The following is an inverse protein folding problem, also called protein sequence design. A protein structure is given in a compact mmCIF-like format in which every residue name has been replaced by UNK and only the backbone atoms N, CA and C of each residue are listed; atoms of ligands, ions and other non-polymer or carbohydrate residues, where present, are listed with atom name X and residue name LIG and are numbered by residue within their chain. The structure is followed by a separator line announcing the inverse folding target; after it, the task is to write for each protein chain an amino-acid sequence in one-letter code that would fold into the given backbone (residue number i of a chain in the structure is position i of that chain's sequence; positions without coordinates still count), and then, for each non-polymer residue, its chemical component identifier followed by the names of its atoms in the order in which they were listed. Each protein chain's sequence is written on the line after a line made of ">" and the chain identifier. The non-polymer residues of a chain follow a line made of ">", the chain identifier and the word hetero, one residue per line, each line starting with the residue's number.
data_IF_568468030251
#
_entry.id   IF_568468030251
#
_cell.length_a   1.000
_cell.length_b   1.000
_cell.length_c   1.000
_cell.angle_alpha   90.00
_cell.angle_beta   90.00
_cell.angle_gamma   90.00
#
_symmetry.space_group_name_H-M   'P 1'
#
loop_
_entity.id
_entity.type
_entity.pdbx_description
1 polymer ?
#
# COMPACT_ATOMS: atom_id res chain seq x y z
N UNK A 1 -18.51 3.46 -44.12
CA UNK A 1 -17.32 3.36 -43.49
C UNK A 1 -17.14 2.30 -42.22
N UNK A 2 -16.84 1.06 -42.46
CA UNK A 2 -15.82 -0.14 -41.84
C UNK A 2 -15.49 0.38 -41.01
N UNK A 3 -15.92 0.91 -39.43
CA UNK A 3 -15.16 1.68 -38.51
C UNK A 3 -14.32 0.42 -37.82
N UNK A 4 -13.10 0.27 -38.31
CA UNK A 4 -12.10 -0.78 -37.84
C UNK A 4 -11.78 -0.98 -36.09
N UNK A 5 -12.22 -2.04 -35.77
CA UNK A 5 -12.36 -2.73 -34.75
C UNK A 5 -11.46 -2.82 -33.73
N UNK A 6 -11.26 -1.61 -32.48
CA UNK A 6 -10.23 -1.57 -32.38
C UNK A 6 -9.36 -2.90 -31.46
N UNK A 7 -8.13 -2.71 -31.39
CA UNK A 7 -7.39 -3.91 -30.94
C UNK A 7 -7.38 -3.89 -29.40
N UNK A 8 -8.15 -5.03 -29.08
CA UNK A 8 -8.75 -4.77 -27.76
C UNK A 8 -7.79 -6.02 -27.15
N UNK A 9 -6.92 -5.84 -26.01
CA UNK A 9 -6.30 -6.58 -24.60
C UNK A 9 -7.31 -6.51 -23.84
N UNK A 10 -7.57 -7.70 -23.14
CA UNK A 10 -8.15 -7.92 -21.60
C UNK A 10 -7.41 -9.37 -21.42
N UNK A 11 -7.91 -8.98 -20.06
CA UNK A 11 -6.98 -10.23 -19.11
C UNK A 11 -8.22 -11.25 -19.09
N UNK A 12 -7.64 -12.00 -18.49
CA UNK A 12 -8.67 -13.98 -18.27
C UNK A 12 -9.76 -13.10 -17.22
N UNK A 13 -10.62 -13.34 -16.83
CA UNK A 13 -11.66 -12.69 -16.08
C UNK A 13 -12.46 -11.64 -16.29
N UNK A 14 -12.05 -10.78 -17.54
CA UNK A 14 -12.68 -9.66 -17.35
C UNK A 14 -13.51 -9.74 -19.06
N UNK A 15 -14.18 -10.78 -18.99
CA UNK A 15 -14.86 -11.17 -20.34
C UNK A 15 -15.79 -10.23 -20.37
N UNK A 16 -16.53 -9.47 -19.35
CA UNK A 16 -17.38 -8.47 -18.94
C UNK A 16 -17.39 -7.49 -19.63
N UNK A 17 -16.36 -7.24 -19.91
CA UNK A 17 -16.17 -5.87 -20.70
C UNK A 17 -15.91 -6.04 -21.96
N UNK A 18 -16.12 -7.20 -22.63
CA UNK A 18 -15.83 -7.37 -24.03
C UNK A 18 -17.35 -6.53 -24.94
N UNK A 19 -18.67 -6.08 -24.50
CA UNK A 19 -19.66 -5.92 -25.09
C UNK A 19 -19.94 -4.31 -24.54
N UNK A 20 -18.39 -3.95 -24.45
CA UNK A 20 -18.23 -2.23 -24.38
C UNK A 20 -18.33 -1.68 -26.10
N UNK A 21 -18.54 -0.39 -25.90
CA UNK A 21 -18.77 0.28 -27.14
C UNK A 21 -17.19 0.48 -27.16
N UNK A 22 -15.96 0.21 -27.42
CA UNK A 22 -14.55 0.48 -27.36
C UNK A 22 -14.20 1.65 -28.86
N UNK A 23 -15.02 1.28 -30.19
CA UNK A 23 -14.97 1.90 -31.41
C UNK A 23 -14.93 3.44 -31.03
N UNK A 24 -16.15 3.87 -29.97
CA UNK A 24 -16.52 5.57 -29.69
C UNK A 24 -15.66 6.21 -28.57
N UNK A 25 -15.47 7.63 -28.37
CA UNK A 25 -14.40 8.40 -27.47
C UNK A 25 -15.47 7.72 -25.59
N UNK A 26 -14.75 7.82 -25.18
CA UNK A 26 -15.19 6.77 -23.61
C UNK A 26 -16.19 8.48 -23.53
N UNK A 27 -16.35 9.56 -23.36
CA UNK A 27 -17.26 10.59 -23.47
C UNK A 27 -18.32 10.47 -23.59
N UNK A 28 -18.48 9.81 -25.11
CA UNK A 28 -19.68 9.34 -25.53
C UNK A 28 -20.37 7.53 -25.33
N UNK A 29 -19.79 7.44 -24.30
CA UNK A 29 -20.47 5.90 -23.80
C UNK A 29 -21.43 5.76 -22.89
N UNK A 30 -22.63 5.30 -22.53
CA UNK A 30 -23.69 5.04 -22.26
C UNK A 30 -23.86 3.85 -21.23
N UNK A 31 -24.10 3.52 -20.56
CA UNK A 31 -23.66 2.55 -19.95
C UNK A 31 -24.31 2.80 -17.86
N UNK A 32 -25.78 1.89 -17.82
CA UNK A 32 -25.98 1.63 -16.56
C UNK A 32 -25.01 1.60 -15.59
N UNK A 33 -24.10 0.52 -15.87
CA UNK A 33 -23.03 0.20 -14.85
C UNK A 33 -21.83 1.10 -14.45
N UNK A 34 -22.32 2.45 -15.35
CA UNK A 34 -20.74 3.54 -14.43
C UNK A 34 -21.15 3.51 -13.40
N UNK A 35 -20.07 4.11 -12.76
CA UNK A 35 -20.37 4.70 -10.83
C UNK A 35 -19.65 5.60 -10.86
N UNK A 36 -20.44 7.28 -10.44
CA UNK A 36 -20.10 8.26 -10.09
C UNK A 36 -19.10 8.11 -8.77
N UNK A 37 -17.98 8.46 -8.94
CA UNK A 37 -16.74 7.97 -8.00
C UNK A 37 -16.17 9.48 -8.24
N UNK A 38 -15.92 10.39 -7.22
CA UNK A 38 -15.05 11.31 -7.03
C UNK A 38 -13.38 11.11 -8.12
N UNK A 39 -13.32 11.94 -8.55
CA UNK A 39 -11.80 11.60 -8.97
C UNK A 39 -10.95 12.67 -9.04
N UNK A 40 -9.76 12.90 -8.76
CA UNK A 40 -8.87 14.01 -8.18
C UNK A 40 -8.43 14.42 -9.51
N UNK A 41 -8.14 15.87 -9.55
CA UNK A 41 -7.84 16.60 -10.73
C UNK A 41 -7.31 15.48 -11.97
N UNK A 42 -7.39 15.41 -12.68
CA UNK A 42 -7.25 14.52 -13.91
C UNK A 42 -6.68 15.37 -15.38
N UNK A 43 -5.73 15.01 -16.29
CA UNK A 43 -5.59 15.33 -17.34
C UNK A 43 -6.64 14.90 -18.29
N UNK A 44 -6.92 14.06 -18.28
CA UNK A 44 -7.48 12.91 -19.06
C UNK A 44 -8.99 12.26 -18.34
N UNK A 45 -9.78 12.17 -19.23
CA UNK A 45 -11.29 11.58 -18.72
C UNK A 45 -10.87 9.89 -18.00
N UNK A 46 -11.77 10.23 -17.07
CA UNK A 46 -11.44 8.45 -15.92
C UNK A 46 -12.59 8.61 -16.00
N UNK A 47 -13.46 6.93 -15.60
CA UNK A 47 -14.62 6.74 -15.56
C UNK A 47 -14.57 5.61 -14.95
N UNK A 48 -15.67 5.02 -14.39
CA UNK A 48 -15.89 3.76 -13.35
C UNK A 48 -16.87 2.92 -13.69
N UNK A 49 -16.40 1.79 -13.79
CA UNK A 49 -17.83 0.88 -14.32
C UNK A 49 -17.60 -0.33 -13.46
N UNK A 50 -18.64 -0.93 -13.11
CA UNK A 50 -18.56 -1.96 -12.60
C UNK A 50 -19.48 -3.02 -13.33
N UNK A 51 -18.68 -4.09 -13.17
CA UNK A 51 -19.13 -5.41 -13.84
C UNK A 51 -18.65 -6.56 -12.99
N UNK A 52 -19.86 -7.50 -12.70
CA UNK A 52 -19.44 -9.06 -12.40
C UNK A 52 -18.66 -8.54 -11.01
N UNK A 53 -19.58 -7.94 -10.10
CA UNK A 53 -19.06 -7.42 -8.46
C UNK A 53 -17.63 -6.69 -8.07
N UNK A 54 -16.82 -6.27 -9.81
CA UNK A 54 -15.71 -5.92 -9.62
C UNK A 54 -15.64 -4.21 -10.37
N UNK A 55 -15.34 -2.66 -9.27
CA UNK A 55 -15.50 -2.08 -10.36
C UNK A 55 -13.76 -1.93 -11.22
N UNK A 56 -13.82 -1.09 -12.24
CA UNK A 56 -12.90 -0.74 -13.26
C UNK A 56 -12.85 0.18 -13.18
N UNK A 57 -11.78 1.05 -13.44
CA UNK A 57 -10.96 2.72 -14.04
C UNK A 57 -10.74 2.20 -15.30
N UNK A 58 -11.45 3.59 -16.55
CA UNK A 58 -11.17 3.50 -17.55
C UNK A 58 -11.02 5.15 -18.28
N UNK A 59 -9.87 5.13 -18.54
CA UNK A 59 -8.61 6.00 -18.71
C UNK A 59 -8.20 6.66 -20.25
N UNK A 60 -9.25 7.21 -21.00
CA UNK A 60 -8.93 7.58 -22.04
C UNK A 60 -7.65 8.52 -22.54
N UNK A 61 -6.58 8.49 -23.01
CA UNK A 61 -5.55 8.99 -23.08
C UNK A 61 -5.16 8.95 -24.92
N UNK A 62 -3.55 9.59 -25.19
CA UNK A 62 -2.77 9.20 -26.53
C UNK A 62 -2.35 7.92 -26.50
N UNK A 63 -2.59 7.48 -27.53
CA UNK A 63 -2.22 5.73 -27.94
C UNK A 63 -0.79 5.29 -26.96
N UNK A 64 0.22 6.56 -27.64
CA UNK A 64 1.48 5.79 -26.92
C UNK A 64 1.95 6.33 -25.59
N UNK A 65 0.99 6.90 -25.03
CA UNK A 65 1.05 7.56 -23.83
C UNK A 65 -0.01 6.00 -23.21
N UNK A 66 -0.53 5.76 -23.34
CA UNK A 66 -1.73 4.31 -22.80
C UNK A 66 -0.33 3.22 -23.23
N UNK A 67 0.14 3.44 -24.31
CA UNK A 67 1.25 1.71 -24.60
C UNK A 67 2.12 2.09 -22.98
N UNK A 68 2.69 3.26 -23.27
CA UNK A 68 3.54 2.93 -22.08
C UNK A 68 3.22 2.89 -20.39
N UNK A 69 1.84 3.23 -20.20
CA UNK A 69 1.61 3.55 -18.60
C UNK A 69 1.07 1.58 -18.25
N UNK A 70 0.38 1.62 -19.44
CA UNK A 70 0.31 -0.21 -19.44
C UNK A 70 1.14 -1.15 -19.00
N UNK A 71 2.46 -0.68 -19.75
CA UNK A 71 3.66 -1.57 -20.25
C UNK A 71 4.44 -1.35 -18.57
N UNK A 72 4.37 -0.44 -17.82
CA UNK A 72 4.94 0.72 -16.62
C UNK A 72 4.10 -0.69 -15.56
N UNK A 73 2.98 -0.39 -15.49
CA UNK A 73 1.88 -0.98 -14.36
C UNK A 73 2.11 -2.54 -14.59
N UNK A 74 2.03 -3.18 -16.33
CA UNK A 74 2.26 -4.98 -16.15
C UNK A 74 3.79 -4.80 -15.49
N UNK A 75 5.01 -4.47 -15.63
CA UNK A 75 6.43 -4.78 -14.72
C UNK A 75 5.86 -4.47 -13.62
N UNK A 76 5.22 -3.70 -12.59
CA UNK A 76 5.41 -3.93 -11.67
C UNK A 76 4.55 -4.86 -10.62
N UNK A 77 3.35 -5.16 -11.44
CA UNK A 77 2.40 -6.47 -11.07
C UNK A 77 3.49 -7.19 -10.74
N UNK A 78 4.33 -7.86 -12.23
CA UNK A 78 4.99 -8.51 -12.17
C UNK A 78 6.26 -8.86 -11.73
N UNK A 79 6.68 -7.84 -11.06
CA UNK A 79 7.50 -7.79 -9.44
C UNK A 79 6.48 -7.62 -8.78
N UNK A 80 5.81 -7.64 -8.03
CA UNK A 80 4.94 -7.56 -7.00
C UNK A 80 4.38 -6.93 -6.35
N UNK A 81 4.58 -5.32 -6.87
CA UNK A 81 4.90 -4.09 -6.14
C UNK A 81 3.41 -3.08 -6.17
N UNK A 82 3.55 -2.14 -5.38
CA UNK A 82 2.49 -1.43 -4.90
C UNK A 82 2.01 -0.40 -6.27
N UNK A 83 1.24 -0.75 -7.32
CA UNK A 83 0.26 -0.09 -8.03
C UNK A 83 -1.12 -0.67 -8.48
N UNK A 84 -2.03 -0.13 -9.13
CA UNK A 84 -2.67 -0.81 -9.79
C UNK A 84 -2.81 -1.41 -10.92
N UNK A 85 -3.68 -2.52 -10.82
CA UNK A 85 -3.49 -3.89 -11.83
C UNK A 85 -3.62 -3.33 -13.39
N UNK A 86 -3.53 -3.01 -14.72
CA UNK A 86 -3.82 -3.34 -15.81
C UNK A 86 -4.76 -4.18 -16.19
N UNK A 87 -5.48 -4.17 -16.49
CA UNK A 87 -6.55 -5.27 -16.42
C UNK A 87 -7.21 -5.55 -18.50
N UNK A 88 -6.70 -4.29 -18.97
CA UNK A 88 -6.70 -3.95 -20.65
C UNK A 88 -6.59 -2.80 -21.16
N UNK A 89 -6.00 -2.96 -22.42
CA UNK A 89 -5.80 -1.88 -23.42
C UNK A 89 -6.68 -2.29 -24.34
N UNK A 90 -7.92 -0.91 -24.75
CA UNK A 90 -7.80 -1.07 -26.28
C UNK A 90 -7.66 0.51 -27.34
N UNK A 91 -6.68 -0.40 -27.72
CA UNK A 91 -6.23 1.05 -28.91
C UNK A 91 -7.15 0.94 -30.42
N UNK A 92 -7.02 2.06 -29.96
CA UNK A 92 -7.90 3.29 -31.67
C UNK A 92 -6.96 4.14 -32.56
N UNK A 93 -6.05 3.06 -33.16
CA UNK A 93 -5.10 4.13 -33.86
C UNK A 93 -5.60 5.00 -34.68
N UNK A 94 -6.95 5.37 -35.45
CA UNK A 94 -7.59 5.86 -36.36
C UNK A 94 -8.29 7.08 -35.32
N UNK A 95 -8.34 7.39 -34.23
CA UNK A 95 -8.48 8.72 -33.45
C UNK A 95 -7.23 9.12 -32.64
N UNK A 96 -5.98 8.24 -32.53
CA UNK A 96 -4.67 8.18 -32.22
C UNK A 96 -4.74 8.11 -30.54
N UNK A 97 -5.93 7.51 -30.22
CA UNK A 97 -6.13 7.33 -28.61
C UNK A 97 -5.93 5.85 -28.19
N UNK A 98 -6.16 5.83 -27.26
CA UNK A 98 -6.10 4.18 -26.40
C UNK A 98 -6.88 4.26 -24.96
N UNK A 99 -7.65 3.61 -25.03
CA UNK A 99 -8.91 3.17 -23.59
C UNK A 99 -7.88 2.29 -22.66
N UNK A 100 -7.54 2.85 -21.24
CA UNK A 100 -6.56 2.07 -20.44
C UNK A 100 -7.42 1.84 -19.24
N UNK A 101 -7.79 0.22 -18.86
CA UNK A 101 -8.41 -0.40 -17.60
C UNK A 101 -7.55 -0.73 -16.92
N UNK A 102 -7.71 -0.33 -15.33
CA UNK A 102 -7.16 -0.60 -14.55
C UNK A 102 -8.56 -1.27 -13.39
N UNK A 103 -8.04 -2.24 -12.07
CA UNK A 103 -8.71 -2.68 -11.21
C UNK A 103 -8.97 -1.52 -10.53
N UNK A 104 -10.33 -1.14 -10.18
CA UNK A 104 -10.26 -0.08 -9.05
C UNK A 104 -9.68 -0.35 -7.58
N UNK A 105 -8.59 0.54 -6.39
CA UNK A 105 -7.64 -0.24 -5.86
C UNK A 105 -9.17 0.31 -4.46
N UNK A 106 -9.71 -0.90 -3.94
CA UNK A 106 -10.60 -1.15 -3.05
C UNK A 106 -10.31 -0.52 -1.77
N UNK A 107 -10.89 -0.04 -0.80
CA UNK A 107 -10.83 0.13 0.42
C UNK A 107 -9.25 1.23 0.63
N UNK A 108 -9.06 2.22 -0.47
CA UNK A 108 -8.15 2.96 -0.82
C UNK A 108 -8.72 4.47 -0.64
N UNK A 109 -8.05 5.47 -0.21
CA UNK A 109 -8.11 7.04 0.00
C UNK A 109 -7.28 7.62 -0.32
N UNK A 110 -7.60 9.44 -1.15
CA UNK A 110 -6.69 10.14 -1.55
C UNK A 110 -5.91 10.49 -0.65
N UNK A 111 -4.85 11.13 -0.94
CA UNK A 111 -4.50 11.73 0.17
C UNK A 111 -5.31 13.03 0.59
N UNK A 112 -5.39 13.50 0.44
CA UNK A 112 -7.02 14.95 0.78
C UNK A 112 -7.58 14.80 1.80
N UNK A 113 -8.33 13.52 1.73
CA UNK A 113 -9.38 12.62 2.50
C UNK A 113 -8.61 12.49 3.83
N UNK A 114 -7.32 11.54 3.96
CA UNK A 114 -6.97 11.40 4.44
C UNK A 114 -6.17 12.52 5.57
N UNK A 115 -5.51 13.88 4.83
CA UNK A 115 -5.45 14.86 5.77
C UNK A 115 -6.09 15.78 5.73
N UNK A 116 -7.31 15.79 5.62
CA UNK A 116 -8.68 16.77 5.81
C UNK A 116 -9.32 16.41 6.86
N UNK A 117 -8.95 15.35 7.42
CA UNK A 117 -9.02 14.45 8.82
C UNK A 117 -8.33 15.02 9.94
N UNK A 118 -6.87 15.36 9.78
CA UNK A 118 -5.98 14.97 10.71
C UNK A 118 -5.67 16.41 10.39
N UNK A 119 -4.86 16.77 11.38
CA UNK A 119 -4.14 18.15 11.65
C UNK A 119 -2.72 18.08 10.84
N UNK A 120 -2.64 18.76 9.63
CA UNK A 120 -1.01 18.70 8.97
C UNK A 120 0.41 19.05 9.85
N UNK A 121 0.23 19.81 11.61
CA UNK A 121 0.92 19.83 12.05
C UNK A 121 1.68 17.99 12.21
N UNK A 122 2.81 17.98 12.51
CA UNK A 122 3.68 17.07 13.41
C UNK A 122 2.94 16.14 14.11
N UNK A 123 2.35 14.12 13.54
CA UNK A 123 1.76 13.80 14.20
C UNK A 123 1.79 12.33 13.31
N UNK A 124 1.73 12.01 14.35
CA UNK A 124 1.64 9.98 13.39
C UNK A 124 1.17 9.46 12.85
N UNK A 125 0.09 10.36 12.51
CA UNK A 125 -0.55 10.30 10.99
C UNK A 125 -0.20 10.62 9.52
N UNK A 126 0.24 11.73 9.70
CA UNK A 126 1.09 12.48 8.26
C UNK A 126 2.65 11.84 8.34
N UNK A 127 2.80 11.58 9.78
CA UNK A 127 4.49 10.57 9.26
C UNK A 127 4.34 9.46 8.48
N UNK A 128 3.62 8.22 9.07
CA UNK A 128 2.96 6.82 8.45
C UNK A 128 2.30 7.30 6.69
N UNK A 129 2.16 8.65 6.49
CA UNK A 129 1.74 8.85 4.90
C UNK A 129 3.26 8.97 4.33
N UNK A 130 4.43 10.03 4.54
CA UNK A 130 5.42 10.70 4.10
C UNK A 130 6.12 9.42 3.88
N UNK A 131 6.43 7.99 4.90
CA UNK A 131 6.58 7.20 5.23
C UNK A 131 6.18 5.93 4.32
N UNK A 132 4.69 5.57 3.62
CA UNK A 132 4.54 4.94 2.47
C UNK A 132 4.86 6.28 1.56
N UNK A 133 5.08 7.09 1.13
CA UNK A 133 5.80 7.62 -0.28
C UNK A 133 6.67 7.54 -0.48
N UNK A 134 7.85 7.66 0.84
CA UNK A 134 8.95 7.24 0.60
C UNK A 134 9.79 5.81 0.23
N UNK A 135 8.68 4.96 0.77
CA UNK A 135 8.45 3.11 0.68
C UNK A 135 7.77 3.03 -0.50
N UNK A 136 7.35 3.81 -1.14
CA UNK A 136 7.05 3.37 -2.82
C UNK A 136 7.82 3.92 -3.41
N UNK A 137 8.82 4.77 -3.75
CA UNK A 137 9.63 5.14 -4.39
C UNK A 137 10.65 4.13 -4.47
N UNK A 138 11.14 4.24 -3.30
CA UNK A 138 12.34 2.88 -2.93
C UNK A 138 11.54 1.76 -3.98
N UNK A 139 11.01 1.24 -3.82
CA UNK A 139 10.28 -0.26 -4.09
C UNK A 139 10.51 0.41 -5.92
N UNK A 140 9.64 1.61 -6.15
CA UNK A 140 9.63 1.66 -7.92
C UNK A 140 11.26 1.59 -8.00
N UNK A 141 11.79 2.44 -7.19
CA UNK A 141 13.82 2.69 -8.26
C UNK A 141 14.22 1.13 -7.89
N UNK A 142 14.04 0.34 -7.23
CA UNK A 142 14.40 -1.25 -7.36
C UNK A 142 14.09 -1.68 -8.25
N UNK A 143 13.01 -1.98 -8.70
CA UNK A 143 12.38 -1.90 -10.00
C UNK A 143 12.63 -1.91 -11.06
N UNK A 144 13.92 -0.74 -10.89
CA UNK A 144 14.09 -0.11 -12.19
C UNK A 144 12.99 1.35 -13.26
N UNK A 145 12.09 1.37 -12.68
CA UNK A 145 10.80 2.40 -12.61
C UNK A 145 11.13 3.84 -12.23
N UNK A 146 11.56 4.21 -13.24
CA UNK A 146 11.60 6.18 -12.86
C UNK A 146 10.38 6.63 -13.40
N UNK A 147 9.90 7.42 -12.62
CA UNK A 147 8.15 7.89 -12.38
C UNK A 147 8.03 8.98 -13.05
N UNK A 148 9.13 10.20 -12.50
CA UNK A 148 8.95 11.17 -13.34
C UNK A 148 8.03 12.10 -13.34
N UNK A 149 6.86 11.83 -12.20
CA UNK A 149 5.58 13.05 -11.41
C UNK A 149 5.14 12.32 -10.38
N UNK A 150 6.14 12.08 -9.53
CA UNK A 150 6.24 11.70 -8.26
C UNK A 150 5.38 12.52 -7.39
N UNK A 151 3.73 12.15 -6.88
CA UNK A 151 3.12 13.13 -6.35
C UNK A 151 2.24 12.56 -5.62
N UNK A 152 1.60 13.07 -4.74
CA UNK A 152 0.37 12.43 -3.65
C UNK A 152 -1.38 12.78 -4.60
N UNK A 153 -0.85 13.32 -5.88
CA UNK A 153 -2.10 13.35 -6.60
C UNK A 153 -2.19 11.96 -7.33
N UNK A 154 -0.82 11.31 -7.83
CA UNK A 154 -0.95 10.24 -8.59
C UNK A 154 -0.79 9.12 -7.15
N UNK A 155 -0.87 9.12 -6.18
CA UNK A 155 -1.20 7.93 -5.05
C UNK A 155 -2.12 7.78 -4.62
N UNK A 156 -2.55 6.50 -4.52
CA UNK A 156 -3.83 6.06 -3.40
C UNK A 156 -3.37 5.43 -1.84
N UNK A 157 -3.99 5.60 -1.28
CA UNK A 157 -3.13 4.94 -0.02
C UNK A 157 -4.56 3.87 0.78
N UNK A 158 -4.23 3.16 0.99
CA UNK A 158 -4.41 1.61 1.42
C UNK A 158 -3.98 1.56 3.07
N UNK A 159 -4.87 1.28 4.18
CA UNK A 159 -4.14 0.98 5.31
C UNK A 159 -3.50 -0.82 5.20
N UNK A 160 -2.57 -0.63 5.72
CA UNK A 160 -1.62 -2.07 6.18
C UNK A 160 -1.21 -2.01 7.52
N UNK A 161 -2.45 -2.76 8.32
CA UNK A 161 -2.31 -2.66 9.70
C UNK A 161 -1.66 -1.86 10.83
N UNK A 162 -1.00 -1.51 11.08
CA UNK A 162 -0.39 0.18 12.00
C UNK A 162 0.11 0.80 10.88
N UNK A 163 0.63 0.40 9.55
CA UNK A 163 1.02 1.79 8.64
C UNK A 163 -0.28 1.54 7.59
N UNK A 164 0.48 2.71 6.64
CA UNK A 164 -0.26 2.98 5.18
C UNK A 164 0.89 2.51 4.00
N UNK A 165 0.02 1.83 3.01
CA UNK A 165 0.98 1.13 1.88
C UNK A 165 0.19 2.52 1.15
N UNK A 166 1.30 3.21 -0.04
CA UNK A 166 0.99 3.89 -0.73
C UNK A 166 0.63 2.88 -2.29
N UNK A 167 0.12 3.76 -3.07
CA UNK A 167 -0.03 2.57 -4.88
C UNK A 167 -0.18 3.85 -5.46
N UNK A 168 0.78 3.32 -6.98
CA UNK A 168 1.11 4.08 -7.39
C UNK A 168 -0.30 3.79 -8.61
N UNK A 169 -1.17 4.95 -8.92
CA UNK A 169 -2.08 4.72 -9.83
C UNK A 169 -2.04 5.17 -11.17
N UNK A 170 -0.64 6.55 -11.49
CA UNK A 170 -0.84 6.94 -12.61
C UNK A 170 0.45 7.30 -13.11
N UNK A 171 0.84 6.35 -13.79
CA UNK A 171 2.10 5.93 -14.56
C UNK A 171 2.77 6.20 -16.20
N UNK A 172 1.72 7.35 -16.56
CA UNK A 172 1.81 8.01 -17.65
C UNK A 172 3.81 8.92 -18.34
N UNK A 173 3.42 9.03 -17.09
CA UNK A 173 5.30 9.81 -17.01
C UNK A 173 6.74 8.44 -16.72
N UNK A 174 5.95 7.29 -16.36
CA UNK A 174 7.09 6.56 -15.99
C UNK A 174 7.94 5.42 -16.87
N UNK A 175 8.62 5.74 -17.05
CA UNK A 175 10.01 4.65 -17.59
C UNK A 175 10.72 3.62 -17.21
N UNK A 176 10.22 2.30 -17.83
CA UNK A 176 10.94 1.10 -17.24
C UNK A 176 12.54 0.99 -17.38
N UNK A 177 13.73 0.64 -16.95
CA UNK A 177 15.02 0.55 -17.08
C UNK A 177 15.59 -0.58 -16.58
N UNK A 178 16.72 -1.12 -17.00
CA UNK A 178 17.36 -2.40 -16.32
C UNK A 178 18.15 -1.76 -14.97
N UNK A 179 18.07 -0.36 -14.82
CA UNK A 179 18.37 -0.27 -13.30
C UNK A 179 18.47 1.51 -13.73
N UNK A 180 18.45 1.98 -12.52
CA UNK A 180 18.63 3.67 -12.89
C UNK A 180 19.86 3.68 -12.16
N UNK A 181 20.37 5.30 -12.49
CA UNK A 181 21.03 5.94 -12.26
C UNK A 181 21.03 6.43 -11.02
N UNK A 182 22.48 6.98 -10.05
CA UNK A 182 21.97 8.04 -9.19
C UNK A 182 21.61 9.42 -9.32
N UNK A 183 21.48 9.45 -10.37
CA UNK A 183 21.11 10.57 -10.96
C UNK A 183 19.66 10.99 -11.32
N UNK A 184 19.06 9.54 -12.42
CA UNK A 184 17.64 9.31 -12.29
C UNK A 184 16.79 9.61 -10.81
N UNK A 185 17.30 8.71 -9.86
CA UNK A 185 16.93 8.48 -8.32
C UNK A 185 16.93 9.94 -8.00
N UNK A 186 17.98 10.42 -8.28
CA UNK A 186 17.95 12.01 -7.27
C UNK A 186 16.83 13.11 -7.44
N UNK A 187 16.92 12.97 -9.13
CA UNK A 187 15.91 13.74 -10.00
C UNK A 187 14.37 13.16 -9.28
N UNK A 188 13.92 12.18 -9.53
CA UNK A 188 12.76 11.72 -8.90
C UNK A 188 12.36 12.21 -7.18
N UNK A 189 13.41 12.13 -6.66
CA UNK A 189 13.41 12.33 -5.05
C UNK A 189 13.19 14.22 -5.16
N UNK A 190 13.66 15.23 -5.86
CA UNK A 190 13.18 16.30 -5.95
C UNK A 190 12.17 16.37 -6.42
N UNK A 191 11.66 16.00 -7.47
CA UNK A 191 10.05 15.76 -8.14
C UNK A 191 9.10 15.45 -6.82
N UNK A 192 9.36 14.49 -6.02
CA UNK A 192 8.28 13.81 -5.43
C UNK A 192 8.37 15.44 -3.90
N UNK A 193 9.95 15.54 -3.32
CA UNK A 193 9.92 16.81 -2.52
C UNK A 193 8.61 18.05 -2.87
N UNK A 194 9.21 18.31 -3.91
CA UNK A 194 8.40 19.41 -4.25
C UNK A 194 7.19 19.38 -4.55
N UNK A 195 6.41 18.19 -5.27
CA UNK A 195 5.29 18.01 -5.14
C UNK A 195 4.37 17.63 -3.85
N UNK A 196 5.50 17.15 -3.19
CA UNK A 196 4.57 16.63 -1.34
C UNK A 196 4.86 18.25 -0.96
N UNK A 197 5.28 19.38 -1.25
CA UNK A 197 5.38 20.19 -0.36
C UNK A 197 4.17 21.23 -0.92
N UNK A 198 4.07 21.27 -2.12
CA UNK A 198 2.83 21.80 -3.60
C UNK A 198 1.30 21.13 -2.62
N UNK A 199 1.34 20.14 -2.96
CA UNK A 199 0.14 19.12 -2.10
C UNK A 199 -0.29 19.49 -0.48
N UNK A 200 0.70 19.95 0.05
CA UNK A 200 0.57 20.31 2.03
C UNK A 200 0.23 21.40 1.75
N UNK A 201 0.78 22.40 1.22
CA UNK A 201 1.01 23.36 0.82
C UNK A 201 -0.62 23.50 0.61
N UNK A 202 -1.17 23.51 -0.38
CA UNK A 202 -2.48 23.45 -1.15
C UNK A 202 -3.81 23.55 -0.22
N UNK A 203 -3.49 22.08 0.85
CA UNK A 203 -4.59 21.56 1.64
C UNK A 203 -4.10 22.34 2.97
N UNK A 204 -2.92 23.25 3.04
CA UNK A 204 -3.16 23.90 4.69
C UNK A 204 -3.70 25.42 4.13
N UNK A 205 -3.63 26.07 2.77
CA UNK A 205 -4.60 26.78 2.17
C UNK A 205 -5.83 26.60 2.20
N UNK A 206 -6.46 25.40 1.61
CA UNK A 206 -7.55 25.00 1.99
C UNK A 206 -8.32 24.68 2.98
N UNK A 207 -7.61 24.45 4.09
CA UNK A 207 -7.93 24.57 5.77
C UNK A 207 -7.98 25.86 6.37
N UNK A 208 -7.23 27.19 5.41
CA UNK A 208 -7.51 28.63 5.95
C UNK A 208 -6.45 28.62 7.04
N UNK A 209 -5.34 27.64 6.68
CA UNK A 209 -3.94 27.64 7.27
C UNK A 209 -2.98 28.22 6.54
N UNK A 210 -3.10 29.30 5.82
CA UNK A 210 -1.70 29.35 5.12
C UNK A 210 -0.74 29.36 5.90
N UNK A 211 -0.28 30.03 6.90
CA UNK A 211 0.84 30.16 7.61
C UNK A 211 1.62 28.83 8.39
N UNK A 212 1.03 27.53 7.99
CA UNK A 212 1.72 26.43 7.76
C UNK A 212 2.70 26.22 6.94
N UNK A 213 3.06 27.50 6.10
CA UNK A 213 3.63 26.42 4.33
C UNK A 213 5.09 26.20 4.59
N UNK A 214 5.74 26.58 6.18
CA UNK A 214 7.25 25.99 6.30
C UNK A 214 6.83 24.72 6.62
N UNK A 215 6.01 24.38 7.36
CA UNK A 215 5.98 23.30 8.27
C UNK A 215 5.66 21.92 6.95
N UNK A 216 4.46 22.51 6.01
CA UNK A 216 4.53 21.38 4.72
C UNK A 216 5.95 21.75 4.40
N UNK A 217 6.83 22.45 3.74
CA UNK A 217 7.90 22.27 3.13
C UNK A 217 9.03 21.64 4.00
N UNK A 218 8.52 21.44 5.68
CA UNK A 218 9.80 20.42 6.20
C UNK A 218 9.80 19.29 6.11
N UNK A 219 8.03 19.02 6.39
CA UNK A 219 7.20 17.87 6.57
C UNK A 219 8.12 17.10 5.08
N UNK A 220 7.74 17.68 3.39
CA UNK A 220 8.08 17.27 2.20
C UNK A 220 9.93 16.98 1.87
N UNK A 221 10.57 17.86 2.75
CA UNK A 221 12.09 17.56 2.89
C UNK A 221 12.21 16.17 3.83
N UNK A 222 11.60 16.22 4.77
CA UNK A 222 11.64 14.47 5.49
C UNK A 222 11.47 13.32 4.65
N UNK A 223 10.26 13.78 3.60
CA UNK A 223 9.86 12.13 2.79
C UNK A 223 11.22 11.91 2.20
N UNK A 224 12.40 12.98 1.58
CA UNK A 224 13.40 12.87 1.01
C UNK A 224 14.09 11.71 2.16
N UNK A 225 14.57 12.42 2.87
CA UNK A 225 15.78 12.22 3.99
C UNK A 225 15.13 10.25 4.26
N UNK A 226 13.87 10.08 4.44
CA UNK A 226 13.13 8.86 4.46
C UNK A 226 13.72 8.10 3.65
N UNK A 227 13.76 8.66 2.64
CA UNK A 227 13.87 7.93 1.09
C UNK A 227 15.27 7.61 1.47
N UNK A 228 16.54 8.08 1.53
CA UNK A 228 17.89 7.98 1.58
C UNK A 228 18.18 7.28 2.85
N UNK A 229 17.33 7.26 4.07
CA UNK A 229 18.04 6.28 4.84
C UNK A 229 17.39 4.91 4.54
N UNK A 230 15.97 4.93 3.84
CA UNK A 230 15.79 3.56 3.58
C UNK A 230 16.70 2.90 2.51
N UNK A 231 17.04 3.18 1.56
CA UNK A 231 17.92 2.96 0.21
C UNK A 231 19.27 2.90 1.01
N UNK A 232 19.72 3.72 1.81
CA UNK A 232 21.38 3.25 2.02
C UNK A 232 20.92 1.64 3.32
N UNK A 233 19.95 1.53 3.78
CA UNK A 233 19.80 0.38 4.75
C UNK A 233 19.40 -0.68 4.03
N UNK A 234 18.92 -0.63 2.68
CA UNK A 234 18.85 -1.84 2.35
C UNK A 234 20.32 -2.53 1.28
N UNK A 235 20.98 -0.98 0.62
CA UNK A 235 22.48 -1.20 0.18
C UNK A 235 23.56 -1.39 0.74
N UNK A 236 23.04 -1.13 1.86
CA UNK A 236 24.55 -1.13 2.96
C UNK A 236 25.20 -2.51 2.67
N UNK A 237 26.56 -2.32 2.54
CA UNK A 237 27.28 -3.47 2.28
C UNK A 237 28.49 -4.10 3.76
N UNK A 238 28.24 -4.41 4.83
CA UNK A 238 28.85 -4.25 6.09
C UNK A 238 29.92 -5.50 5.89
N UNK A 239 31.44 -4.51 5.89
CA UNK A 239 32.24 -5.68 6.22
C UNK A 239 32.11 -6.40 7.62
N UNK A 240 32.79 -7.56 7.33
CA UNK A 240 32.66 -8.91 8.62
C UNK A 240 33.67 -9.35 8.98
N UNK A 241 33.95 -10.18 10.09
CA UNK A 241 34.66 -11.15 10.51
C UNK A 241 34.41 -12.31 9.25
N UNK A 242 35.21 -13.15 9.10
CA UNK A 242 35.06 -14.51 8.40
C UNK A 242 34.12 -15.40 9.35
N UNK A 243 34.34 -15.44 10.53
CA UNK A 243 33.45 -15.83 11.56
C UNK A 243 32.14 -15.66 12.62
N UNK A 244 32.35 -14.26 11.91
CA UNK A 244 31.10 -13.44 12.44
C UNK A 244 29.61 -13.74 11.69
N UNK A 245 29.53 -14.94 12.08
CA UNK A 245 27.87 -15.52 11.67
C UNK A 245 26.52 -15.15 12.69
N UNK A 246 26.89 -14.67 13.39
CA UNK A 246 25.76 -13.97 14.38
C UNK A 246 25.48 -12.20 13.36
N UNK A 247 26.71 -11.58 13.15
CA UNK A 247 26.10 -10.17 12.19
C UNK A 247 25.38 -10.82 10.88
N UNK A 248 25.62 -11.74 10.11
CA UNK A 248 25.00 -11.85 8.58
C UNK A 248 23.49 -12.53 8.91
N UNK A 249 23.23 -13.15 10.60
CA UNK A 249 22.05 -13.70 10.65
C UNK A 249 21.35 -12.20 11.35
N UNK A 250 21.79 -11.22 12.16
CA UNK A 250 21.31 -10.21 12.54
C UNK A 250 20.89 -9.37 11.03
N UNK A 251 21.82 -9.24 10.17
CA UNK A 251 21.27 -8.67 9.04
C UNK A 251 20.40 -9.02 8.30
N UNK A 252 20.34 -10.24 8.17
CA UNK A 252 18.84 -10.92 7.59
C UNK A 252 17.74 -10.66 8.04
N UNK A 253 17.88 -11.07 9.51
CA UNK A 253 16.57 -10.65 10.07
C UNK A 253 16.37 -9.08 10.04
N UNK A 254 17.33 -8.33 10.23
CA UNK A 254 16.53 -6.65 10.15
C UNK A 254 16.13 -6.41 8.52
N UNK A 255 16.48 -7.09 7.91
CA UNK A 255 15.98 -7.11 6.30
C UNK A 255 14.22 -7.80 5.90
N UNK A 256 14.38 -8.54 7.21
CA UNK A 256 12.98 -9.37 7.22
C UNK A 256 12.46 -8.79 8.14
N UNK A 257 12.32 -7.71 9.02
CA UNK A 257 11.76 -7.09 10.15
C UNK A 257 11.07 -5.75 9.18
N UNK A 258 12.13 -5.34 8.15
CA UNK A 258 11.50 -4.58 6.83
C UNK A 258 10.33 -4.86 5.92
N UNK A 259 9.76 -6.33 5.70
CA UNK A 259 9.57 -6.98 4.90
C UNK A 259 10.26 -7.74 3.59
N UNK A 260 11.47 -7.83 3.83
CA UNK A 260 12.03 -8.44 2.40
C UNK A 260 12.71 -10.11 2.68
N UNK A 261 12.34 -10.29 2.09
CA UNK A 261 13.17 -11.84 1.70
C UNK A 261 14.42 -11.72 1.40
N UNK A 262 15.48 -12.34 2.10
CA UNK A 262 16.97 -12.43 1.09
C UNK A 262 17.15 -13.94 0.62
N UNK A 263 16.97 -13.60 -0.67
CA UNK A 263 17.44 -15.00 -1.91
C UNK A 263 18.52 -15.35 -1.47
N UNK A 264 19.57 -14.48 -1.07
CA UNK A 264 21.39 -15.11 -1.47
C UNK A 264 22.12 -14.22 -0.30
N UNK A 265 22.67 -15.05 -0.09
CA UNK A 265 24.00 -14.65 0.63
C UNK A 265 25.32 -14.67 -0.14
N UNK A 266 26.04 -13.48 -0.58
CA UNK A 266 27.41 -13.08 -1.05
C UNK A 266 28.20 -12.88 -0.01
N UNK A 267 29.40 -13.29 0.08
CA UNK A 267 30.62 -13.08 0.83
C UNK A 267 31.99 -12.60 -0.03
N UNK A 268 32.17 -11.73 -0.12
CA UNK A 268 33.38 -11.33 -1.17
C UNK A 268 34.62 -10.46 0.08
N UNK A 269 35.75 -11.41 -0.41
CA UNK A 269 37.10 -10.70 0.15
C UNK A 269 37.20 -9.33 0.42
N UNK A 270 36.98 -8.63 1.50
CA UNK A 270 37.01 -6.99 1.61
C UNK A 270 38.84 -6.66 1.98
N UNK A 271 39.78 -7.61 2.64
CA UNK A 271 41.35 -7.82 2.63
C UNK A 271 41.10 -7.64 4.39
N UNK A 272 42.32 -7.79 4.65
CA UNK A 272 42.46 -7.97 6.09
C UNK A 272 41.90 -8.77 6.95
N UNK A 273 41.93 -9.68 6.45
CA UNK A 273 40.79 -11.15 6.31
C UNK A 273 39.32 -10.65 6.99
N UNK A 274 38.73 -9.65 6.39
CA UNK A 274 37.36 -9.40 6.51
C UNK A 274 36.77 -9.92 4.97
N UNK A 275 35.51 -9.66 4.99
CA UNK A 275 34.52 -10.11 3.93
C UNK A 275 33.44 -9.17 4.19
N UNK A 276 32.91 -8.73 2.77
CA UNK A 276 32.17 -7.81 2.45
C UNK A 276 30.82 -8.29 2.32
N UNK A 277 29.50 -8.22 2.84
CA UNK A 277 28.14 -9.26 2.82
C UNK A 277 27.57 -8.38 1.98
N UNK A 278 27.15 -8.90 0.76
CA UNK A 278 26.09 -8.62 0.06
C UNK A 278 25.00 -9.67 0.19
N UNK A 279 23.35 -9.19 -0.05
CA UNK A 279 22.47 -9.63 0.30
C UNK A 279 21.58 -9.55 -1.04
N UNK A 280 21.29 -10.46 -1.36
CA UNK A 280 19.82 -10.37 -2.69
C UNK A 280 18.67 -10.23 -2.00
N UNK A 281 18.18 -8.81 -2.38
CA UNK A 281 16.78 -8.85 -1.64
C UNK A 281 15.70 -9.11 -2.61
N UNK A 282 14.41 -9.52 -2.73
CA UNK A 282 13.30 -9.30 -3.13
C UNK A 282 12.21 -8.60 -3.00
N UNK A 283 11.20 -8.76 -3.57
CA UNK A 283 10.01 -7.39 -3.03
C UNK A 283 9.71 -7.92 -1.31
N UNK A 284 9.18 -6.60 -0.93
CA UNK A 284 8.59 -6.89 0.22
C UNK A 284 7.36 -7.45 1.00
N UNK A 285 7.34 -8.67 0.73
CA UNK A 285 6.85 -9.40 1.09
C UNK A 285 7.15 -11.17 2.35
N UNK A 286 7.66 -10.23 2.81
CA UNK A 286 8.47 -11.69 3.47
C UNK A 286 6.95 -11.74 4.44
N UNK A 287 6.15 -11.38 5.55
CA UNK A 287 5.32 -11.88 5.99
C UNK A 287 4.23 -11.95 5.45
N UNK A 288 3.96 -11.67 4.64
CA UNK A 288 2.90 -12.10 3.96
C UNK A 288 2.75 -13.50 3.07
N UNK A 289 3.96 -13.72 2.54
CA UNK A 289 4.29 -15.10 2.03
C UNK A 289 4.04 -16.00 3.42
N UNK A 290 4.84 -15.56 4.21
CA UNK A 290 4.78 -16.53 5.36
C UNK A 290 3.36 -16.73 6.37
N UNK A 291 2.73 -15.72 6.12
CA UNK A 291 1.37 -15.98 7.01
C UNK A 291 0.40 -16.73 5.64
N UNK A 292 0.11 -16.33 4.37
CA UNK A 292 -0.17 -17.34 3.14
C UNK A 292 -0.05 -18.65 3.49
N UNK A 293 1.49 -18.92 3.78
CA UNK A 293 1.97 -20.18 3.83
C UNK A 293 1.27 -21.08 4.96
N UNK A 294 1.00 -20.25 6.20
CA UNK A 294 0.84 -21.10 7.10
C UNK A 294 -0.32 -21.27 7.24
N UNK A 295 -1.40 -19.80 6.96
CA UNK A 295 -2.72 -20.06 7.23
C UNK A 295 -3.96 -20.31 6.02
N UNK A 296 -3.44 -20.25 4.51
CA UNK A 296 -4.24 -19.10 3.36
C UNK A 296 -4.68 -18.34 3.78
N UNK A 297 -4.04 -17.11 4.48
CA UNK A 297 -4.78 -15.68 4.72
C UNK A 297 -3.84 -15.03 3.71
N UNK A 298 -4.47 -14.65 2.67
CA UNK A 298 -3.78 -13.47 1.86
C UNK A 298 -4.23 -12.09 2.37
N UNK A 299 -2.82 -11.18 2.77
CA UNK A 299 -3.15 -9.83 3.44
C UNK A 299 -2.05 -9.09 3.24
N UNK A 300 -2.05 -8.25 3.59
CA UNK A 300 -0.84 -6.88 2.80
C UNK A 300 0.17 -7.43 4.10
N UNK A 301 1.55 -6.57 3.77
CA UNK A 301 3.07 -7.14 4.83
C UNK A 301 2.82 -6.77 6.14
N UNK A 302 2.53 -5.17 6.49
CA UNK A 302 2.16 -4.87 7.41
C UNK A 302 0.61 -6.03 8.46
N UNK A 303 0.05 -6.15 7.59
CA UNK A 303 -1.13 -6.59 8.36
C UNK A 303 -1.00 -8.15 8.67
N UNK A 304 0.52 -9.08 7.63
CA UNK A 304 0.73 -10.45 8.20
C UNK A 304 1.73 -10.31 9.22
N UNK A 305 2.74 -9.39 9.17
CA UNK A 305 3.24 -9.05 10.58
C UNK A 305 1.97 -8.77 11.30
N UNK A 306 1.52 -8.30 11.80
CA UNK A 306 0.93 -8.17 12.83
C UNK A 306 -0.19 -9.95 13.15
N UNK A 307 -0.70 -9.98 12.05
CA UNK A 307 -1.26 -11.96 12.69
C UNK A 307 -0.49 -12.51 12.43
N UNK A 308 0.77 -12.85 12.20
CA UNK A 308 2.19 -13.30 12.57
C UNK A 308 2.68 -13.19 14.08
N UNK A 309 2.73 -12.29 14.52
CA UNK A 309 2.53 -11.86 16.23
C UNK A 309 1.61 -12.54 17.13
N UNK A 310 0.10 -12.13 17.00
CA UNK A 310 -0.95 -13.08 17.62
C UNK A 310 -1.02 -14.40 17.19
N UNK A 311 -0.68 -14.70 16.17
CA UNK A 311 0.18 -16.15 16.10
C UNK A 311 0.81 -16.76 17.00
N UNK A 312 2.10 -15.94 16.83
CA UNK A 312 3.29 -16.56 18.16
C UNK A 312 2.79 -16.90 19.25
N UNK A 313 2.08 -15.62 19.80
CA UNK A 313 0.98 -15.10 21.13
C UNK A 313 0.29 -16.62 21.36
N UNK A 314 -0.37 -16.79 20.21
CA UNK A 314 -1.39 -17.85 20.90
C UNK A 314 -0.87 -19.06 20.94
N UNK A 315 0.55 -19.26 20.02
CA UNK A 315 1.24 -20.49 20.29
C UNK A 315 1.98 -20.63 21.21
N UNK A 316 2.51 -19.66 21.73
CA UNK A 316 3.14 -19.45 23.22
C UNK A 316 2.12 -19.86 24.22
N UNK A 317 1.12 -19.42 24.31
CA UNK A 317 0.25 -19.60 25.01
C UNK A 317 -0.15 -20.91 24.79
N UNK A 318 -0.45 -21.77 23.96
CA UNK A 318 -1.05 -23.20 23.79
C UNK A 318 0.04 -24.25 24.59
N UNK A 319 1.67 -23.64 23.69
CA UNK A 319 2.87 -24.58 24.48
C UNK A 319 2.68 -24.35 26.00
N UNK A 320 2.25 -23.11 26.65
CA UNK A 320 2.11 -23.10 28.11
C UNK A 320 1.22 -24.31 28.99
N UNK A 321 0.26 -23.82 28.34
CA UNK A 321 -1.41 -24.61 28.32
C UNK A 321 -1.67 -26.48 28.66
N UNK A 322 -0.49 -26.72 27.25
CA UNK A 322 -0.79 -28.20 27.06
C UNK A 322 0.76 -28.59 27.56
N UNK A 323 1.49 -27.62 28.26
CA UNK A 323 2.82 -28.40 28.02
C UNK A 323 3.67 -29.30 27.17
N UNK A 324 3.69 -29.25 25.70
CA UNK A 324 4.30 -29.62 24.91
C UNK A 324 4.26 -28.95 23.65
N UNK A 325 5.70 -29.22 23.29
CA UNK A 325 5.72 -28.16 21.76
C UNK A 325 4.65 -28.62 20.75
N UNK A 326 4.13 -27.68 20.06
CA UNK A 326 2.84 -27.89 18.86
C UNK A 326 3.99 -27.69 18.03
N UNK A 327 3.56 -28.88 16.86
CA UNK A 327 4.19 -29.57 15.54
C UNK A 327 3.02 -28.74 14.46
N UNK A 328 3.38 -27.76 13.83
CA UNK A 328 2.73 -27.41 12.63
C UNK A 328 1.13 -27.05 13.10
N UNK A 329 0.62 -27.70 13.95
CA UNK A 329 -0.85 -27.43 14.09
C UNK A 329 -1.65 -25.95 14.65
N UNK A 330 -0.77 -25.20 14.98
CA UNK A 330 -0.85 -24.22 15.71
C UNK A 330 -1.62 -23.05 14.98
N UNK A 331 -1.50 -23.19 13.68
CA UNK A 331 -1.72 -22.16 12.75
C UNK A 331 -3.20 -22.87 12.28
N UNK A 332 -3.17 -23.23 12.53
CA UNK A 332 -4.80 -23.99 12.13
C UNK A 332 -5.59 -23.96 13.49
N UNK A 333 -5.09 -24.57 14.18
CA UNK A 333 -6.18 -24.00 15.03
C UNK A 333 -6.52 -22.66 15.41
N UNK A 334 -5.21 -21.38 15.68
CA UNK A 334 -5.26 -20.13 15.38
C UNK A 334 -6.16 -19.79 14.23
N UNK A 335 -6.43 -19.76 13.74
CA UNK A 335 -7.55 -19.62 12.31
C UNK A 335 -8.97 -20.04 12.89
N UNK A 336 -8.77 -21.45 13.40
CA UNK A 336 -10.57 -21.77 13.41
C UNK A 336 -10.92 -21.48 15.15
N UNK A 337 -10.07 -21.47 15.84
CA UNK A 337 -10.62 -21.22 17.64
C UNK A 337 -10.29 -19.02 17.65
N UNK A 338 -9.70 -18.56 16.92
CA UNK A 338 -9.67 -17.26 17.06
C UNK A 338 -9.90 -16.37 15.65
N UNK A 339 -8.98 -16.58 15.00
CA UNK A 339 -9.69 -15.40 13.79
C UNK A 339 -10.40 -15.27 13.51
N UNK A 340 -11.31 -16.96 12.78
CA UNK A 340 -12.27 -16.94 11.54
C UNK A 340 -13.52 -16.49 12.57
N UNK A 341 -13.72 -16.61 13.91
CA UNK A 341 -14.94 -16.27 14.86
C UNK A 341 -14.99 -15.04 15.06
N UNK A 342 -13.40 -13.95 15.19
CA UNK A 342 -13.83 -12.51 15.57
C UNK A 342 -13.51 -12.31 14.29
N UNK A 343 -13.58 -12.28 12.93
CA UNK A 343 -13.28 -12.30 11.50
C UNK A 343 -14.83 -12.06 11.37
N UNK A 344 -15.97 -13.32 11.86
CA UNK A 344 -16.79 -12.83 11.37
C UNK A 344 -18.14 -12.36 12.15
N UNK A 345 -17.29 -11.76 13.50
CA UNK A 345 -17.61 -11.15 14.25
C UNK A 345 -18.40 -9.02 13.95
N UNK A 346 -16.74 -9.12 13.47
CA UNK A 346 -16.39 -8.08 13.00
C UNK A 346 -17.34 -7.76 11.81
N UNK A 347 -17.14 -8.53 10.83
CA UNK A 347 -17.85 -8.93 9.41
C UNK A 347 -19.41 -7.83 9.83
N UNK A 348 -20.23 -8.70 10.60
CA UNK A 348 -21.47 -8.15 10.78
C UNK A 348 -21.61 -6.84 11.08
N UNK A 349 -20.74 -5.91 12.07
CA UNK A 349 -20.89 -4.79 12.48
C UNK A 349 -20.21 -3.94 11.02
N UNK A 350 -19.24 -3.94 10.68
CA UNK A 350 -18.20 -3.11 9.51
C UNK A 350 -19.17 -3.02 8.17
N UNK A 351 -19.89 -4.27 7.58
CA UNK A 351 -21.11 -3.68 6.90
C UNK A 351 -20.47 -4.30 5.78
N UNK A 352 -21.32 -4.00 4.11
CA UNK A 352 -21.11 -4.95 2.95
C UNK A 352 -19.39 -4.27 2.19
N UNK A 353 -18.75 -6.00 1.85
CA UNK A 353 -17.58 -5.66 1.63
C UNK A 353 -16.15 -5.13 2.32
N UNK A 354 -16.54 -5.81 3.60
CA UNK A 354 -15.28 -5.31 4.63
C UNK A 354 -14.42 -5.59 4.40
N UNK A 355 -12.99 -4.92 5.00
CA UNK A 355 -11.61 -5.07 5.40
C UNK A 355 -11.83 -6.06 5.88
N UNK A 356 -11.97 -7.14 6.23
CA UNK A 356 -12.19 -7.76 7.84
C UNK A 356 -10.27 -8.18 8.57
N UNK A 357 -9.24 -8.17 7.21
CA UNK A 357 -7.86 -8.88 7.82
C UNK A 357 -7.49 -7.12 8.71
N UNK A 358 -8.05 -6.09 7.82
CA UNK A 358 -7.74 -4.52 8.39
C UNK A 358 -8.69 -4.44 9.92
N UNK A 359 -9.81 -5.05 10.18
CA UNK A 359 -10.52 -4.97 11.14
C UNK A 359 -10.23 -5.43 12.47
N UNK A 360 -9.64 -6.75 11.87
CA UNK A 360 -8.34 -7.25 12.95
C UNK A 360 -7.47 -7.23 13.42
N UNK A 361 -6.87 -6.50 12.78
CA UNK A 361 -5.23 -5.66 13.01
C UNK A 361 -5.61 -4.35 13.90
N UNK A 362 -6.89 -3.75 13.71
CA UNK A 362 -7.23 -2.47 14.11
C UNK A 362 -7.93 -2.98 15.54
N UNK A 363 -8.54 -3.91 16.07
CA UNK A 363 -9.23 -4.96 17.15
C UNK A 363 -7.75 -5.45 18.07
N UNK A 364 -6.53 -5.91 17.51
CA UNK A 364 -5.64 -5.68 18.03
C UNK A 364 -5.23 -4.96 18.63
N UNK A 365 -4.51 -3.25 17.73
CA UNK A 365 -4.25 -2.11 18.58
C UNK A 365 -5.29 -1.58 19.60
N UNK A 366 -6.50 -1.52 19.49
CA UNK A 366 -7.50 -1.46 20.56
C UNK A 366 -7.12 -2.12 21.65
N UNK A 367 -6.79 -4.03 21.55
CA UNK A 367 -6.50 -4.81 22.61
C UNK A 367 -5.22 -4.00 23.44
N UNK A 368 -4.39 -3.64 22.29
CA UNK A 368 -3.34 -3.17 23.04
C UNK A 368 -3.54 -2.37 23.70
N UNK A 369 -3.81 -0.97 23.20
CA UNK A 369 -4.51 0.30 24.16
C UNK A 369 -5.35 0.04 25.41
N UNK A 370 -6.26 -0.57 25.42
CA UNK A 370 -6.77 -1.60 26.83
C UNK A 370 -6.14 -1.86 27.28
N UNK A 371 -4.98 -2.18 26.92
CA UNK A 371 -4.22 -3.44 28.36
C UNK A 371 -3.03 -2.48 28.69
N UNK A 372 -2.31 -1.77 27.82
CA UNK A 372 -1.90 -0.41 28.22
C UNK A 372 -2.48 0.18 29.85
N UNK A 373 -3.55 0.79 29.29
CA UNK A 373 -4.35 1.54 30.30
C UNK A 373 -4.79 0.95 31.16
N UNK A 374 -5.00 -0.58 31.52
CA UNK A 374 -5.38 -1.68 32.71
C UNK A 374 -4.42 -1.89 32.97
N UNK A 375 -3.07 -1.68 32.60
CA UNK A 375 -1.50 -2.81 32.89
C UNK A 375 -1.28 -3.87 33.28
N UNK A 376 -2.19 -4.48 32.46
CA UNK A 376 -2.53 -6.05 32.22
C UNK A 376 -3.26 -6.51 31.10
N UNK A 377 -2.68 -7.79 30.43
CA UNK A 377 -3.59 -8.07 28.79
C UNK A 377 -5.31 -8.05 29.25
N UNK A 378 -5.92 -7.66 28.74
CA UNK A 378 -7.22 -7.76 28.79
C UNK A 378 -7.92 -9.15 28.34
N UNK A 379 -6.89 -9.24 27.21
CA UNK A 379 -7.56 -10.48 26.64
C UNK A 379 -8.49 -10.11 25.47
N UNK A 380 -8.47 -10.85 24.19
CA UNK A 380 -8.84 -10.89 23.05
C UNK A 380 -10.79 -10.62 23.28
N UNK A 381 -11.54 -11.23 23.98
CA UNK A 381 -12.59 -11.68 23.90
C UNK A 381 -13.26 -10.34 24.29
N UNK A 382 -12.55 -9.57 25.13
CA UNK A 382 -13.11 -8.55 26.11
C UNK A 382 -12.70 -7.19 25.15
N UNK A 383 -11.65 -6.96 24.47
CA UNK A 383 -11.16 -5.82 23.32
C UNK A 383 -12.15 -6.16 22.51
N UNK A 384 -12.72 -7.34 21.93
CA UNK A 384 -13.41 -7.65 20.63
C UNK A 384 -15.08 -7.29 21.52
N UNK A 385 -15.62 -7.35 22.49
CA UNK A 385 -16.66 -6.52 23.05
C UNK A 385 -16.54 -5.80 22.85
N UNK A 386 -15.54 -4.77 23.34
CA UNK A 386 -15.48 -3.11 23.60
C UNK A 386 -15.73 -2.94 22.31
N UNK A 387 -14.82 -3.19 21.47
CA UNK A 387 -14.41 -2.44 19.52
C UNK A 387 -15.94 -2.66 19.13
N UNK A 388 -17.02 -3.70 19.08
CA UNK A 388 -17.95 -3.92 18.58
C UNK A 388 -18.99 -2.93 19.33
N UNK A 389 -19.08 -2.56 20.32
CA UNK A 389 -19.80 -1.21 21.32
C UNK A 389 -19.29 -0.33 20.82
N UNK A 390 -18.48 0.37 20.35
CA UNK A 390 -17.85 0.91 19.55
C UNK A 390 -18.50 1.45 18.41
N UNK A 391 -18.94 0.38 17.41
CA UNK A 391 -19.13 0.44 16.03
C UNK A 391 -17.92 -0.39 15.39
N UNK A 392 -17.32 -0.69 16.05
CA UNK A 392 -15.69 -1.42 15.16
C UNK A 392 -15.22 0.04 14.52
N UNK A 393 -14.70 1.13 14.91
CA UNK A 393 -14.42 2.51 14.51
C UNK A 393 -13.00 1.88 13.57
N UNK A 394 -12.73 2.31 12.57
CA UNK A 394 -11.06 2.74 11.77
C UNK A 394 -10.89 3.62 12.67
N UNK A 395 -9.78 3.55 13.09
CA UNK A 395 -8.73 4.53 13.89
C UNK A 395 -8.84 5.98 13.63
N UNK A 396 -8.81 6.00 11.99
CA UNK A 396 -9.01 7.63 11.79
C UNK A 396 -10.39 8.37 12.11
N UNK A 397 -11.43 7.16 12.76
CA UNK A 397 -12.71 8.09 13.32
C UNK A 397 -12.85 7.90 14.77
N UNK A 398 -11.93 7.53 15.06
CA UNK A 398 -11.31 7.30 16.70
C UNK A 398 -11.84 8.72 17.29
N UNK A 399 -10.23 9.42 16.70
CA UNK A 399 -10.38 10.50 16.88
C UNK A 399 -11.63 11.60 16.70
N UNK A 400 -12.23 11.45 15.99
CA UNK A 400 -13.71 12.14 15.90
C UNK A 400 -14.33 12.41 17.20
N UNK A 401 -14.71 11.45 18.04
CA UNK A 401 -15.73 11.11 19.28
C UNK A 401 -14.95 11.74 20.47
N UNK A 402 -13.87 12.66 20.11
CA UNK A 402 -13.40 13.66 21.01
C UNK A 402 -13.12 15.34 20.89
N UNK A 403 -13.92 15.44 19.73
CA UNK A 403 -14.36 17.27 19.27
C UNK A 403 -15.42 17.49 19.70
N UNK A 404 -15.66 18.74 20.63
CA UNK A 404 -16.44 18.76 21.31
C UNK A 404 -17.66 19.70 20.70
N UNK A 405 -18.87 19.25 20.48
CA UNK A 405 -20.16 19.75 19.50
C UNK A 405 -20.10 21.07 19.92
N UNK A 406 -19.27 22.19 18.82
CA UNK A 406 -19.23 23.08 19.60
C UNK A 406 -18.60 24.15 18.34
N UNK A 407 -19.63 24.01 17.03
CA UNK A 407 -20.18 25.23 16.33
C UNK A 407 -20.84 24.08 14.52
N UNK A 408 -22.68 24.61 15.43
CA UNK A 408 -23.52 24.13 14.59
C UNK A 408 -24.27 25.29 15.16
N UNK A 409 -23.75 26.77 14.48
CA UNK A 409 -24.62 27.98 14.46
C UNK A 409 -23.96 28.69 13.86
N UNK A 410 -24.40 28.95 12.31
CA UNK A 410 -24.91 30.30 11.44
C UNK A 410 -24.50 29.78 10.16
#
# INVERSE_FOLDING_TARGET
>A
MLTAFPHLRLREGASSLLDLPWELPLAEWHDDRFRDIPVGPSRHLVRFLEADDTTFALKEEPLDVAQREFAALRHLENEGLPAVSAVGLAEVPERGTAILVTDFLVHSLQYRRLLMRFPLGPGAYRDRLLDAMAWLLVDLHRAGLYWGDCSLANTLFRRDGDKIQAYLVDAETSEVHPGLSDGQRANDVEILVENVAFGLADLAAYQGHPDEFEQAIAAAESVGDRYHAIWTKLHETPELRADDRHAVEARIRGLNDLGFSVDEVELEPAGNGRLRLKLAVTTRRFHARELERLTGISALENQARLLLNDLREYRAWLEWSEGQPLDGSAAQRWLREVFRPTTSRLAEVIGPHPDVVQAYCDLLEHKWLLSEEAHRDVGLEFALDSYLSLGAPAPERAGETEAPAAVRSR
#
